data_IF_448322675503
#
_entry.id   IF_448322675503
#
_cell.length_a   1.000
_cell.length_b   1.000
_cell.length_c   1.000
_cell.angle_alpha   90.00
_cell.angle_beta   90.00
_cell.angle_gamma   90.00
#
_symmetry.space_group_name_H-M   'P 1'
#
loop_
_entity.id
_entity.type
_entity.pdbx_description
1 polymer ?
#
# COMPACT_ATOMS: atom_id res chain seq x y z
N UNK A 1 13.41 -0.47 6.70
CA UNK A 1 12.54 0.45 7.58
C UNK A 1 11.32 -0.08 7.08
N UNK A 2 10.39 0.18 8.18
CA UNK A 2 8.80 -0.26 8.30
C UNK A 2 8.37 1.09 7.83
N UNK A 3 7.56 0.17 6.61
CA UNK A 3 6.76 1.10 5.77
C UNK A 3 5.53 0.26 5.30
N UNK A 4 4.33 0.54 5.31
CA UNK A 4 2.77 -0.45 5.10
C UNK A 4 2.67 0.04 3.95
N UNK A 5 3.07 0.82 2.87
CA UNK A 5 3.24 0.58 1.36
C UNK A 5 3.83 -0.40 0.77
N UNK A 6 4.78 -0.93 1.29
CA UNK A 6 5.78 -1.69 1.00
C UNK A 6 5.45 -3.11 0.41
N UNK A 7 5.25 -3.64 -0.93
CA UNK A 7 5.21 -5.36 -0.65
C UNK A 7 6.20 -5.62 -1.54
N UNK A 8 6.93 -6.74 -1.12
CA UNK A 8 7.80 -7.37 -2.08
C UNK A 8 7.23 -8.46 -3.12
N UNK A 9 7.54 -8.13 -4.19
CA UNK A 9 7.33 -9.04 -5.40
C UNK A 9 7.29 -10.14 -5.52
N UNK A 10 8.37 -10.95 -4.58
CA UNK A 10 8.24 -12.49 -4.93
C UNK A 10 8.53 -12.67 -2.77
N UNK A 11 8.77 -11.94 -2.12
CA UNK A 11 9.10 -12.47 -0.93
C UNK A 11 8.27 -11.80 0.13
N UNK A 12 6.79 -12.85 0.54
CA UNK A 12 5.95 -12.14 1.48
C UNK A 12 6.53 -11.80 2.86
N UNK A 13 7.86 -12.35 3.19
CA UNK A 13 8.36 -12.00 4.47
C UNK A 13 9.12 -10.68 4.22
N UNK A 14 9.23 -9.73 3.42
CA UNK A 14 10.11 -8.39 3.10
C UNK A 14 8.52 -8.19 2.69
N UNK A 15 7.61 -8.29 3.11
CA UNK A 15 6.52 -6.93 2.89
C UNK A 15 6.29 -5.60 4.45
N UNK A 16 6.61 -4.33 3.99
CA UNK A 16 6.37 -4.11 4.91
C UNK A 16 7.95 -3.35 5.61
N UNK A 17 8.94 -4.09 4.56
CA UNK A 17 10.35 -3.63 4.51
C UNK A 17 10.68 -2.65 3.71
N UNK A 18 10.59 -1.37 3.55
CA UNK A 18 11.55 -0.37 2.65
C UNK A 18 12.86 -0.68 2.54
N UNK A 19 13.49 -1.24 1.75
CA UNK A 19 14.88 -0.86 1.15
C UNK A 19 15.41 0.55 1.34
N UNK A 20 16.43 0.90 2.05
CA UNK A 20 17.03 2.53 2.10
C UNK A 20 18.55 2.43 1.25
N UNK A 21 18.43 3.24 0.14
CA UNK A 21 19.69 3.53 -0.19
C UNK A 21 20.18 5.01 -0.78
N UNK A 22 21.14 5.43 -0.13
CA UNK A 22 21.37 7.19 -0.26
C UNK A 22 23.09 7.39 -0.81
N UNK A 23 22.79 8.73 -1.38
CA UNK A 23 24.56 8.88 -2.04
C UNK A 23 25.24 8.99 -0.84
N UNK A 24 25.50 9.33 0.57
CA UNK A 24 26.06 9.72 1.64
C UNK A 24 25.25 9.21 3.09
N UNK A 25 26.39 9.05 4.23
CA UNK A 25 25.46 8.52 5.55
C UNK A 25 24.48 9.81 6.16
N UNK A 26 24.62 10.66 5.41
CA UNK A 26 24.06 11.63 6.09
C UNK A 26 22.59 12.01 5.60
N UNK A 27 22.68 11.47 3.99
CA UNK A 27 21.22 11.98 3.80
C UNK A 27 20.90 10.16 3.69
N UNK A 28 21.00 9.24 4.28
CA UNK A 28 20.83 7.80 4.28
C UNK A 28 20.14 8.32 5.98
N UNK A 29 20.42 8.90 7.28
CA UNK A 29 20.53 9.35 8.23
C UNK A 29 19.10 10.20 8.05
N UNK A 30 18.80 10.93 7.20
CA UNK A 30 17.84 11.91 6.55
C UNK A 30 16.05 10.86 6.24
N UNK A 31 16.62 10.35 5.19
CA UNK A 31 15.83 9.12 5.03
C UNK A 31 15.33 8.01 6.24
N UNK A 32 15.97 8.09 6.80
CA UNK A 32 15.50 7.13 8.08
C UNK A 32 14.46 8.25 8.88
N UNK A 33 14.63 9.24 9.27
CA UNK A 33 14.01 10.09 10.16
C UNK A 33 12.62 10.03 9.03
N UNK A 34 12.46 10.94 8.45
CA UNK A 34 11.19 11.08 7.32
C UNK A 34 10.55 9.58 7.46
N UNK A 35 11.52 7.82 7.72
CA UNK A 35 10.07 6.84 7.45
C UNK A 35 10.04 6.70 9.02
N UNK A 36 10.64 6.76 10.02
CA UNK A 36 10.18 6.71 11.69
C UNK A 36 9.46 7.43 11.63
N UNK A 37 9.11 8.93 11.27
CA UNK A 37 7.66 9.27 11.55
C UNK A 37 6.61 8.98 10.54
N UNK A 38 6.91 8.34 9.44
CA UNK A 38 5.70 7.99 8.86
C UNK A 38 4.84 6.89 9.24
N UNK A 39 3.36 6.80 10.21
CA UNK A 39 2.88 5.75 10.57
C UNK A 39 2.47 4.48 9.72
N UNK A 40 3.16 3.50 10.47
CA UNK A 40 2.82 2.02 9.78
C UNK A 40 0.89 1.68 9.90
N UNK A 41 0.79 1.58 8.79
CA UNK A 41 -0.66 1.11 8.52
C UNK A 41 -0.77 0.10 8.33
N UNK A 42 -1.35 -1.12 9.13
CA UNK A 42 -1.68 -2.49 8.44
C UNK A 42 -2.88 -2.70 7.35
N UNK A 43 -3.78 -1.69 7.84
CA UNK A 43 -4.33 -1.91 6.21
C UNK A 43 -4.19 -1.80 5.06
N UNK A 44 -3.00 -0.57 5.01
CA UNK A 44 -2.76 -0.14 3.79
C UNK A 44 -1.63 -1.50 3.56
N UNK A 45 -0.82 -2.02 4.30
CA UNK A 45 -0.27 -3.17 3.80
C UNK A 45 -0.86 -4.27 3.43
N UNK A 46 -2.04 -4.64 3.96
CA UNK A 46 -3.42 -5.91 3.70
C UNK A 46 -3.59 -5.29 2.56
N UNK A 47 -4.00 -4.29 1.88
CA UNK A 47 -4.43 -3.82 0.62
C UNK A 47 -3.20 -3.79 -0.26
N UNK A 48 -2.10 -4.12 0.19
CA UNK A 48 -1.01 -4.09 -1.02
C UNK A 48 -0.42 -6.01 -0.98
N UNK A 49 -0.95 -6.45 -0.10
CA UNK A 49 -0.76 -8.16 -0.06
C UNK A 49 -2.12 -8.77 -0.76
N UNK A 50 -3.17 -7.85 -0.95
CA UNK A 50 -4.58 -8.73 -1.43
C UNK A 50 -4.26 -8.23 -2.97
N UNK A 51 -3.45 -7.01 -3.19
CA UNK A 51 -3.49 -7.04 -4.74
C UNK A 51 -2.46 -7.68 -5.54
N UNK A 52 -1.58 -7.66 -4.45
CA UNK A 52 -0.30 -8.95 -5.35
C UNK A 52 -0.79 -10.13 -5.47
N UNK A 53 -1.84 -10.75 -5.13
CA UNK A 53 -2.60 -11.89 -4.85
C UNK A 53 -3.43 -12.52 -5.88
N UNK A 54 -4.19 -11.31 -5.61
CA UNK A 54 -5.74 -10.70 -7.41
C UNK A 54 -4.39 -10.74 -8.43
N UNK A 55 -3.23 -10.12 -8.23
CA UNK A 55 -2.86 -9.61 -9.78
C UNK A 55 -1.97 -11.41 -9.95
N UNK A 56 -1.59 -11.61 -8.96
CA UNK A 56 -0.88 -13.59 -9.49
C UNK A 56 -1.70 -14.25 -10.12
N UNK A 57 -3.19 -14.02 -9.70
CA UNK A 57 -4.09 -14.74 -10.07
C UNK A 57 -5.28 -14.43 -11.13
N UNK A 58 -4.54 -13.16 -11.90
CA UNK A 58 -5.43 -12.37 -12.81
C UNK A 58 -6.84 -11.67 -12.33
N UNK A 59 -7.19 -12.06 -11.31
CA UNK A 59 -8.47 -11.53 -10.52
C UNK A 59 -9.18 -12.88 -10.24
N UNK A 60 -8.83 -14.27 -11.04
CA UNK A 60 -9.77 -15.22 -9.99
C UNK A 60 -9.06 -15.60 -8.93
N UNK A 61 -8.80 -15.38 -7.95
CA UNK A 61 -8.97 -16.33 -6.97
C UNK A 61 -10.15 -16.23 -6.02
N UNK A 62 -9.95 -17.50 -5.19
CA UNK A 62 -11.36 -17.95 -4.29
C UNK A 62 -11.09 -17.13 -2.79
N UNK A 63 -11.50 -16.45 -1.90
CA UNK A 63 -11.79 -16.38 -0.48
C UNK A 63 -10.28 -16.86 0.20
N UNK A 64 -10.85 -18.53 0.07
CA UNK A 64 -9.92 -19.00 1.03
C UNK A 64 -8.60 -19.38 0.57
N UNK A 65 -8.25 -19.02 -0.84
CA UNK A 65 -7.15 -19.40 -1.55
C UNK A 65 -6.58 -17.84 -1.54
N UNK A 66 -7.01 -16.51 -1.03
CA UNK A 66 -6.69 -15.33 -1.11
C UNK A 66 -6.11 -15.61 0.33
N UNK A 67 -6.64 -15.95 1.99
CA UNK A 67 -6.37 -15.70 2.89
C UNK A 67 -5.31 -16.90 3.14
N UNK A 68 -5.17 -17.73 2.65
CA UNK A 68 -4.43 -18.47 2.47
C UNK A 68 -2.33 -18.16 1.96
N UNK A 69 -2.63 -17.05 0.55
CA UNK A 69 -1.45 -16.58 -0.37
C UNK A 69 -1.03 -15.36 0.68
N UNK A 70 -2.18 -14.88 1.38
CA UNK A 70 -1.88 -13.13 1.95
C UNK A 70 -1.21 -13.70 3.73
N UNK A 71 -1.41 -15.11 3.85
CA UNK A 71 -1.64 -15.10 5.88
C UNK A 71 -2.50 -14.29 6.12
N UNK A 72 -3.24 -13.75 5.86
CA UNK A 72 -4.55 -12.51 6.15
C UNK A 72 -5.61 -13.24 6.35
N UNK A 73 -6.36 -13.17 7.56
CA UNK A 73 -7.76 -13.57 8.21
C UNK A 73 -8.87 -12.85 7.30
N UNK A 74 -10.17 -13.66 7.12
CA UNK A 74 -10.99 -12.66 6.88
C UNK A 74 -11.45 -11.23 7.37
N UNK A 75 -11.88 -11.39 8.11
CA UNK A 75 -11.50 -9.98 9.02
C UNK A 75 -10.74 -8.98 8.26
N UNK A 76 -9.04 -9.51 8.28
CA UNK A 76 -8.05 -8.27 7.85
C UNK A 76 -8.15 -7.95 6.65
N UNK A 77 -8.92 -8.49 5.40
CA UNK A 77 -9.10 -9.02 4.01
C UNK A 77 -10.19 -7.56 3.87
N UNK A 78 -11.46 -7.83 4.75
CA UNK A 78 -12.67 -7.10 4.73
C UNK A 78 -11.69 -6.06 4.94
N UNK A 79 -11.38 -4.92 6.43
CA UNK A 79 -10.82 -4.01 6.61
C UNK A 79 -9.86 -3.62 5.64
N UNK A 80 -8.96 -4.11 4.82
CA UNK A 80 -8.32 -4.05 4.17
C UNK A 80 -8.99 -3.10 2.66
N UNK A 81 -10.05 -4.18 2.16
CA UNK A 81 -10.77 -3.69 1.08
C UNK A 81 -11.61 -2.22 1.56
N UNK A 82 -11.54 -1.83 3.05
CA UNK A 82 -13.01 -0.76 3.42
C UNK A 82 -11.71 0.50 3.62
N UNK A 83 -10.54 0.16 3.42
CA UNK A 83 -9.51 0.49 4.07
C UNK A 83 -9.23 1.40 2.46
N UNK A 84 -9.27 0.47 1.45
CA UNK A 84 -8.76 1.09 0.10
C UNK A 84 -9.75 1.84 -0.35
N UNK A 85 -11.13 1.79 -0.16
CA UNK A 85 -11.97 2.45 -0.67
C UNK A 85 -12.11 3.96 -0.11
N UNK A 86 -11.99 3.81 1.19
CA UNK A 86 -11.75 5.51 2.00
C UNK A 86 -10.82 5.78 1.40
N UNK A 87 -9.50 5.70 0.87
CA UNK A 87 -8.40 5.68 0.56
C UNK A 87 -8.77 6.47 -1.12
N UNK A 88 -9.60 5.60 -1.55
CA UNK A 88 -10.16 6.41 -2.87
C UNK A 88 -11.24 7.13 -2.85
N UNK A 89 -11.96 7.52 -1.70
CA UNK A 89 -12.73 8.33 -1.91
C UNK A 89 -11.90 10.04 -1.60
N UNK A 90 -10.67 9.66 -0.33
CA UNK A 90 -10.08 10.50 0.35
C UNK A 90 -9.05 11.32 -1.34
N UNK A 91 -8.65 10.57 -2.32
CA UNK A 91 -7.90 11.06 -3.51
C UNK A 91 -9.10 11.49 -4.12
N UNK A 92 -9.63 11.18 -4.40
CA UNK A 92 -11.15 11.70 -5.31
C UNK A 92 -11.47 13.05 -4.46
N UNK A 93 -11.79 13.24 -3.28
CA UNK A 93 -12.38 14.46 -2.88
C UNK A 93 -10.93 15.69 -2.62
N UNK A 94 -9.37 15.21 -3.10
CA UNK A 94 -9.01 15.95 -2.81
C UNK A 94 -8.24 16.19 -4.74
N UNK A 95 -8.30 15.22 -5.40
CA UNK A 95 -7.62 15.48 -6.27
C UNK A 95 -8.93 15.67 -7.78
N UNK A 96 -10.29 14.94 -7.45
CA UNK A 96 -11.76 15.39 -8.29
C UNK A 96 -12.04 16.71 -8.65
N UNK A 97 -11.64 17.53 -8.45
CA UNK A 97 -11.80 18.64 -8.56
C UNK A 97 -11.19 19.65 -9.57
N UNK A 98 -9.79 19.23 -9.81
CA UNK A 98 -8.90 19.33 -10.88
C UNK A 98 -9.51 19.98 -12.51
N UNK A 99 -10.46 18.55 -12.69
CA UNK A 99 -10.58 18.67 -13.98
C UNK A 99 -12.21 19.86 -14.89
N UNK A 100 -11.87 20.54 -14.12
CA UNK A 100 -13.25 21.60 -14.82
C UNK A 100 -12.20 22.51 -15.68
N UNK A 101 -13.07 22.86 -17.19
CA UNK A 101 -12.48 23.43 -18.35
C UNK A 101 -12.02 24.68 -18.07
N UNK A 102 -10.96 25.05 -17.58
CA UNK A 102 -10.18 26.29 -17.81
C UNK A 102 -11.38 27.34 -19.00
N UNK A 103 -12.11 28.43 -18.13
CA UNK A 103 -12.92 29.14 -18.89
C UNK A 103 -11.63 30.56 -19.32
N UNK A 104 -10.84 30.39 -20.26
CA UNK A 104 -10.40 31.68 -20.73
C UNK A 104 -9.81 31.54 -21.32
N UNK A 105 -9.36 31.66 -23.11
CA UNK A 105 -8.08 32.29 -23.80
C UNK A 105 -8.62 32.54 -24.88
#
# INVERSE_FOLDING_TARGET
MPDSSVIHGHDPKLDGKRWLTACSPEHLAALVDVYKERPFVYAELWVGKIGRAVEAHHGRISPEKLAEETGLTQVQIELGELWQELDALRWHRWFGKADGPDPSG
#
